data_IF_272613448873
#
_entry.id   IF_272613448873
#
_cell.length_a   1.000
_cell.length_b   1.000
_cell.length_c   1.000
_cell.angle_alpha   90.00
_cell.angle_beta   90.00
_cell.angle_gamma   90.00
#
_symmetry.space_group_name_H-M   'P 1'
#
loop_
_entity.id
_entity.type
_entity.pdbx_description
1 polymer ?
#
# COMPACT_ATOMS: atom_id res chain seq x y z
N UNK A 1 32.89 -17.08 -12.23
CA UNK A 1 31.45 -17.07 -12.94
C UNK A 1 31.12 -15.86 -13.11
N UNK A 2 31.20 -14.75 -13.96
CA UNK A 2 30.95 -13.53 -13.79
C UNK A 2 29.52 -13.60 -14.62
N UNK A 3 28.74 -12.04 -13.88
CA UNK A 3 27.04 -12.18 -13.37
C UNK A 3 27.27 -11.43 -14.62
N UNK A 4 25.85 -12.01 -15.20
CA UNK A 4 25.71 -10.99 -16.53
C UNK A 4 25.20 -9.83 -15.80
N UNK A 5 25.69 -8.28 -16.38
CA UNK A 5 25.69 -7.18 -15.81
C UNK A 5 23.90 -6.61 -16.38
N UNK A 6 23.36 -6.42 -15.49
CA UNK A 6 22.02 -5.76 -15.84
C UNK A 6 21.88 -4.48 -16.83
N UNK A 7 21.60 -3.99 -17.77
CA UNK A 7 21.58 -3.46 -18.68
C UNK A 7 20.65 -2.08 -18.31
N UNK A 8 20.94 -1.52 -18.50
CA UNK A 8 19.48 0.03 -18.66
C UNK A 8 19.16 -0.17 -20.04
N UNK A 9 17.76 0.96 -19.70
CA UNK A 9 16.74 1.26 -20.45
C UNK A 9 17.08 1.39 -22.28
N UNK A 10 18.67 1.78 -21.95
CA UNK A 10 19.53 2.11 -23.54
C UNK A 10 20.27 1.61 -23.93
N UNK A 11 21.14 0.50 -22.88
CA UNK A 11 21.65 -0.65 -23.79
C UNK A 11 23.17 -0.29 -23.35
N UNK A 12 23.51 1.00 -22.13
CA UNK A 12 24.78 0.88 -22.03
C UNK A 12 24.90 0.64 -20.49
N UNK A 13 26.30 0.76 -20.10
CA UNK A 13 26.17 0.07 -18.87
C UNK A 13 26.17 1.33 -17.93
N UNK A 14 25.20 1.05 -17.07
CA UNK A 14 24.42 2.18 -16.35
C UNK A 14 24.94 2.76 -15.14
N UNK A 15 25.58 3.62 -14.63
CA UNK A 15 26.65 4.40 -14.11
C UNK A 15 25.39 3.92 -12.89
N UNK A 16 25.89 3.74 -11.58
CA UNK A 16 25.33 3.75 -10.15
C UNK A 16 23.56 4.06 -9.64
N UNK A 17 23.82 5.27 -10.03
CA UNK A 17 22.14 6.03 -9.41
C UNK A 17 21.34 5.78 -10.70
N UNK A 18 21.54 4.93 -11.71
CA UNK A 18 20.66 4.35 -12.49
C UNK A 18 20.11 2.79 -12.54
N UNK A 19 20.28 2.31 -11.96
CA UNK A 19 20.07 1.07 -11.80
C UNK A 19 18.93 0.71 -11.11
N UNK A 20 17.35 0.65 -11.74
CA UNK A 20 16.80 -0.29 -11.33
C UNK A 20 17.32 -1.44 -11.24
N UNK A 21 17.48 -2.25 -9.61
CA UNK A 21 17.17 -3.11 -8.95
C UNK A 21 15.79 -3.63 -8.15
N UNK A 22 15.49 -4.44 -8.14
CA UNK A 22 14.68 -4.83 -7.23
C UNK A 22 15.08 -4.94 -5.86
N UNK A 23 16.79 -4.73 -5.24
CA UNK A 23 17.09 -4.57 -4.01
C UNK A 23 16.92 -2.92 -4.27
N UNK A 24 17.03 -2.20 -5.07
CA UNK A 24 16.37 -0.46 -4.53
C UNK A 24 15.17 -0.25 -4.61
N UNK A 25 14.73 -0.45 -5.09
CA UNK A 25 12.66 -0.76 -5.05
C UNK A 25 12.62 -1.30 -3.20
N UNK A 26 13.07 -2.25 -3.14
CA UNK A 26 12.65 -2.99 -1.67
C UNK A 26 13.11 -2.29 -0.19
N UNK A 27 14.63 -1.75 -0.89
CA UNK A 27 14.57 -0.28 -0.06
C UNK A 27 14.28 1.48 0.03
N UNK A 28 13.67 1.23 -0.91
CA UNK A 28 12.91 2.55 -1.25
C UNK A 28 11.25 2.29 -0.12
N UNK A 29 10.49 1.13 -0.68
CA UNK A 29 9.63 0.64 -0.12
C UNK A 29 9.82 0.35 1.44
N UNK A 30 10.78 0.08 2.48
CA UNK A 30 11.35 -0.28 3.30
C UNK A 30 11.32 1.04 4.22
N UNK A 31 11.78 2.50 3.45
CA UNK A 31 11.97 3.42 4.06
C UNK A 31 10.85 4.69 4.04
N UNK A 32 9.45 3.67 3.24
CA UNK A 32 8.45 4.38 2.97
C UNK A 32 8.48 5.59 1.67
N UNK A 33 9.52 5.25 0.93
CA UNK A 33 9.50 6.19 -0.25
C UNK A 33 9.32 5.79 -1.14
N UNK A 34 7.81 5.66 -1.52
CA UNK A 34 7.23 5.20 -2.28
C UNK A 34 7.26 5.41 -3.75
N UNK A 35 7.31 7.30 -3.65
CA UNK A 35 7.20 8.07 -4.90
C UNK A 35 8.44 7.17 -5.89
N UNK A 36 9.60 7.26 -5.06
CA UNK A 36 10.40 7.05 -5.59
C UNK A 36 10.94 5.11 -6.21
N UNK A 37 9.78 4.55 -5.79
CA UNK A 37 9.60 3.02 -5.90
C UNK A 37 8.80 2.68 -7.17
N UNK A 38 8.05 3.68 -7.21
CA UNK A 38 7.00 4.03 -8.38
C UNK A 38 7.47 4.69 -9.62
N UNK A 39 8.51 5.56 -9.34
CA UNK A 39 9.42 6.00 -10.45
C UNK A 39 10.40 4.75 -10.91
N UNK A 40 10.94 3.78 -10.11
CA UNK A 40 11.70 2.86 -10.90
C UNK A 40 10.95 1.69 -11.13
N UNK A 41 9.74 1.56 -10.73
CA UNK A 41 8.54 0.72 -11.32
C UNK A 41 8.27 0.78 -12.47
N UNK A 42 7.90 2.68 -12.89
CA UNK A 42 7.59 3.06 -14.29
C UNK A 42 5.82 2.56 -13.78
N UNK A 43 5.50 2.39 -12.46
CA UNK A 43 3.62 1.81 -12.55
C UNK A 43 3.58 2.00 -10.97
N UNK A 44 2.75 2.16 -10.16
CA UNK A 44 2.47 2.41 -8.58
C UNK A 44 2.60 0.75 -8.53
N UNK A 45 3.41 0.96 -7.10
CA UNK A 45 3.43 -0.43 -6.46
C UNK A 45 2.12 -1.16 -6.44
N UNK A 46 1.82 -2.71 -6.22
CA UNK A 46 1.31 -3.37 -6.45
C UNK A 46 1.01 -4.01 -5.30
N UNK A 47 0.41 -4.78 -4.28
CA UNK A 47 -0.07 -5.76 -3.77
C UNK A 47 -0.97 -6.35 -3.86
N UNK A 48 -1.31 -8.02 -3.75
CA UNK A 48 -2.36 -8.82 -4.06
C UNK A 48 -2.66 -9.13 -2.32
N UNK A 49 -3.84 -9.90 -2.11
CA UNK A 49 -4.12 -9.82 -1.01
C UNK A 49 -5.32 -10.92 -0.83
N UNK A 50 -6.29 -10.86 0.10
CA UNK A 50 -7.72 -11.35 0.52
C UNK A 50 -8.01 -10.23 1.41
N UNK A 51 -9.06 -9.46 1.14
CA UNK A 51 -10.04 -8.44 1.86
C UNK A 51 -11.07 -9.28 2.53
N UNK A 52 -11.41 -8.81 3.82
CA UNK A 52 -12.37 -9.22 4.77
C UNK A 52 -12.68 -8.10 5.26
N UNK A 53 -13.94 -7.86 4.90
CA UNK A 53 -14.85 -7.33 5.52
C UNK A 53 -15.17 -6.92 7.29
N UNK A 54 -14.44 -5.57 7.91
CA UNK A 54 -14.46 -5.39 9.04
C UNK A 54 -15.56 -4.19 9.70
N UNK A 55 -16.06 -4.34 10.69
CA UNK A 55 -16.96 -3.44 11.41
C UNK A 55 -16.19 -2.70 11.87
N UNK A 56 -15.35 -1.43 11.15
CA UNK A 56 -14.95 0.15 11.98
C UNK A 56 -16.14 1.26 12.45
N UNK A 57 -16.79 0.72 13.60
CA UNK A 57 -17.49 1.98 13.76
C UNK A 57 -17.19 3.16 13.60
N UNK A 58 -15.56 3.52 13.13
CA UNK A 58 -15.42 5.14 13.20
C UNK A 58 -15.80 5.70 12.06
N UNK A 59 -16.58 5.43 10.89
CA UNK A 59 -16.92 5.99 10.03
C UNK A 59 -17.61 5.29 8.96
N UNK A 60 -18.32 4.43 9.24
CA UNK A 60 -19.89 3.82 8.46
C UNK A 60 -19.72 3.45 7.13
N UNK A 61 -18.02 3.31 6.91
CA UNK A 61 -17.93 3.29 5.17
C UNK A 61 -18.23 2.09 4.85
N UNK A 62 -17.98 0.77 5.65
CA UNK A 62 -17.35 -0.58 5.74
C UNK A 62 -15.82 -0.39 5.12
N UNK A 63 -15.05 -0.88 6.27
CA UNK A 63 -13.22 -1.04 6.07
C UNK A 63 -12.96 -2.40 5.40
N UNK A 64 -11.98 -2.37 5.27
CA UNK A 64 -11.17 -4.13 4.83
C UNK A 64 -9.71 -4.30 5.57
N UNK A 65 -9.96 -5.58 5.93
CA UNK A 65 -8.76 -5.63 6.35
C UNK A 65 -8.26 -6.91 4.98
N UNK A 66 -7.00 -6.23 4.74
CA UNK A 66 -6.16 -7.05 4.07
C UNK A 66 -5.29 -7.94 4.33
N UNK A 67 -5.32 -9.67 3.91
CA UNK A 67 -4.65 -10.02 4.51
C UNK A 67 -3.31 -10.71 3.04
N UNK A 68 -1.84 -9.94 3.75
CA UNK A 68 -0.66 -9.94 2.61
C UNK A 68 0.19 -10.97 2.57
N UNK A 69 0.47 -12.25 1.80
CA UNK A 69 1.38 -13.23 2.33
C UNK A 69 2.67 -12.65 2.39
N UNK A 70 3.53 -13.08 3.16
CA UNK A 70 4.78 -13.00 3.68
C UNK A 70 6.06 -12.96 2.50
N UNK A 71 5.62 -13.51 1.44
CA UNK A 71 6.15 -13.71 0.39
C UNK A 71 6.54 -12.21 -0.38
N UNK A 72 5.15 -11.32 -0.19
CA UNK A 72 5.04 -9.92 -1.10
C UNK A 72 5.67 -8.82 0.49
N UNK A 73 6.35 -8.23 -0.14
CA UNK A 73 6.60 -6.48 0.32
C UNK A 73 5.37 -5.96 1.02
N UNK A 74 5.28 -5.61 2.35
CA UNK A 74 4.25 -4.59 2.37
C UNK A 74 5.46 -3.00 2.63
N UNK A 75 4.81 -2.42 1.96
CA UNK A 75 5.43 -0.62 2.33
C UNK A 75 5.74 -0.39 3.71
N UNK A 76 6.31 0.78 4.04
CA UNK A 76 6.73 0.91 5.38
C UNK A 76 5.08 1.56 6.53
N UNK A 77 5.52 1.47 7.05
CA UNK A 77 4.15 1.59 8.27
C UNK A 77 3.95 3.02 7.48
N UNK A 78 2.41 3.69 7.64
CA UNK A 78 1.84 4.56 7.12
C UNK A 78 0.21 4.72 6.73
N UNK A 79 -0.06 6.00 6.07
CA UNK A 79 -0.86 6.21 5.63
C UNK A 79 -0.87 6.44 4.18
N UNK A 80 -1.42 5.46 3.05
CA UNK A 80 -1.38 5.76 1.87
C UNK A 80 -2.62 5.66 1.38
N UNK A 81 -2.37 6.45 -0.14
CA UNK A 81 -3.88 6.59 -1.40
C UNK A 81 -3.28 5.46 -2.31
N UNK A 82 -4.40 4.68 -1.77
CA UNK A 82 -4.63 3.35 -3.05
C UNK A 82 -5.39 3.49 -3.76
N UNK A 83 -5.97 2.50 -5.03
CA UNK A 83 -6.48 1.63 -5.43
C UNK A 83 -7.11 0.65 -5.12
N UNK A 84 -8.12 0.08 -4.81
CA UNK A 84 -8.61 -1.28 -4.62
C UNK A 84 -9.13 -1.51 -5.43
N UNK A 85 -9.05 -2.66 -5.79
CA UNK A 85 -9.75 -3.45 -6.94
C UNK A 85 -9.79 -4.96 -7.09
N UNK A 86 -10.89 -5.63 -7.12
CA UNK A 86 -11.38 -7.33 -7.33
C UNK A 86 -11.40 -7.89 -8.30
N UNK A 87 -11.21 -9.19 -8.23
CA UNK A 87 -11.15 -9.75 -9.75
C UNK A 87 -12.31 -9.71 -10.37
N UNK A 88 -13.65 -8.85 -9.78
CA UNK A 88 -14.78 -8.54 -10.89
C UNK A 88 -14.80 -7.10 -11.55
N UNK A 89 -13.73 -6.59 -11.33
CA UNK A 89 -13.05 -5.57 -11.86
C UNK A 89 -14.25 -4.37 -11.03
N UNK A 90 -14.30 -4.43 -9.97
CA UNK A 90 -14.95 -3.20 -8.85
C UNK A 90 -13.71 -2.76 -8.56
N UNK A 91 -13.60 -1.18 -8.58
CA UNK A 91 -12.48 -0.54 -8.40
C UNK A 91 -12.83 1.02 -7.40
N UNK A 92 -12.06 1.13 -5.98
CA UNK A 92 -12.76 2.01 -5.79
C UNK A 92 -11.28 2.65 -5.01
N UNK A 93 -11.49 4.26 -4.81
CA UNK A 93 -10.43 5.22 -3.73
C UNK A 93 -10.56 4.79 -2.44
N UNK A 94 -9.11 4.09 -1.56
CA UNK A 94 -8.86 3.87 -0.85
C UNK A 94 -7.61 4.52 0.28
N UNK A 95 -7.88 4.79 1.79
CA UNK A 95 -7.04 5.38 2.16
C UNK A 95 -5.88 4.00 2.98
N UNK A 96 -4.99 3.73 2.69
CA UNK A 96 -4.58 2.11 3.43
C UNK A 96 -3.87 2.46 4.33
N UNK A 97 -4.19 2.39 5.61
CA UNK A 97 -3.47 2.48 6.81
C UNK A 97 -2.23 0.91 7.03
N UNK A 98 -1.18 0.73 7.06
CA UNK A 98 -0.49 0.01 7.44
C UNK A 98 0.02 0.27 8.98
N UNK A 99 -0.06 -0.67 9.72
CA UNK A 99 0.04 -0.68 11.21
C UNK A 99 1.62 -1.69 11.72
N UNK A 100 2.40 -1.08 12.54
CA UNK A 100 3.38 -2.18 13.11
C UNK A 100 2.51 -3.33 13.25
N UNK A 101 2.63 -5.13 12.88
CA UNK A 101 2.38 -6.45 13.11
C UNK A 101 2.78 -6.18 14.49
N UNK A 102 0.89 -6.42 15.51
CA UNK A 102 1.82 -7.37 16.61
C UNK A 102 2.05 -8.57 16.69
N UNK A 103 3.38 -8.70 17.02
CA UNK A 103 3.43 -10.59 16.38
C UNK A 103 3.25 -11.29 18.03
N UNK A 104 2.17 -11.95 17.53
CA UNK A 104 1.31 -13.36 18.16
C UNK A 104 0.86 -14.44 17.35
N UNK A 105 0.61 -13.75 16.28
CA UNK A 105 0.09 -15.15 15.53
C UNK A 105 1.35 -15.32 14.19
N UNK A 106 1.93 -17.16 14.29
CA UNK A 106 2.46 -17.66 13.68
C UNK A 106 2.68 -17.43 12.43
N UNK A 107 1.67 -16.81 11.48
CA UNK A 107 1.19 -16.84 10.15
C UNK A 107 2.16 -15.81 9.02
N UNK A 108 3.44 -15.39 9.60
CA UNK A 108 4.41 -14.79 8.75
C UNK A 108 3.89 -13.63 7.93
N UNK A 109 2.52 -13.55 7.48
CA UNK A 109 2.00 -12.52 6.82
C UNK A 109 2.01 -11.27 7.59
N UNK A 110 1.65 -10.22 6.48
CA UNK A 110 1.12 -8.83 7.10
C UNK A 110 -0.62 -8.75 6.93
N UNK A 111 -1.04 -7.54 7.98
CA UNK A 111 -2.74 -7.07 7.40
C UNK A 111 -2.41 -6.01 7.41
N UNK A 112 -3.31 -5.15 6.07
CA UNK A 112 -3.53 -4.18 5.77
C UNK A 112 -4.94 -3.49 6.01
N UNK A 113 -5.12 -2.06 6.43
CA UNK A 113 -6.57 -2.04 6.46
C UNK A 113 -6.52 -0.96 5.57
N UNK A 114 -8.03 -1.10 5.02
CA UNK A 114 -8.02 -0.62 3.90
C UNK A 114 -9.56 0.23 3.74
N UNK A 115 -9.63 1.85 4.22
CA UNK A 115 -10.71 3.16 4.56
C UNK A 115 -11.48 3.18 2.75
N UNK A 116 -12.52 3.60 2.97
CA UNK A 116 -12.83 3.80 1.18
C UNK A 116 -13.02 4.77 1.36
N UNK A 117 -12.46 5.79 0.62
CA UNK A 117 -12.30 7.85 0.43
C UNK A 117 -14.10 8.16 -0.16
N UNK A 118 -14.56 7.02 -0.32
CA UNK A 118 -16.55 7.69 -0.31
C UNK A 118 -17.43 6.65 -0.24
N UNK A 119 -18.18 7.00 0.13
CA UNK A 119 -19.50 5.92 0.64
C UNK A 119 -19.91 5.05 -0.13
N UNK A 120 -19.21 4.22 -0.48
CA UNK A 120 -19.98 2.89 -1.26
C UNK A 120 -19.11 1.70 -0.73
N UNK A 121 -19.94 0.85 -0.34
CA UNK A 121 -19.00 -0.30 0.23
C UNK A 121 -20.11 -1.64 -0.19
N UNK A 122 -19.68 -2.36 -1.86
CA UNK A 122 -20.12 -3.61 -2.63
C UNK A 122 -18.88 -4.36 -2.70
N UNK A 123 -17.64 -3.92 -1.54
CA UNK A 123 -16.69 -4.99 -2.13
C UNK A 123 -16.99 -6.34 -1.03
N UNK A 124 -17.37 -7.47 -2.21
CA UNK A 124 -17.76 -8.65 -1.12
C UNK A 124 -15.98 -9.40 -0.47
N UNK A 125 -15.81 -9.87 0.53
CA UNK A 125 -14.91 -10.81 0.71
C UNK A 125 -14.02 -11.78 0.08
N UNK A 126 -12.91 -11.06 -0.59
CA UNK A 126 -12.18 -12.16 -1.25
C UNK A 126 -10.79 -11.36 -1.90
N UNK A 127 -10.41 -12.18 -3.51
CA UNK A 127 -9.15 -11.83 -3.54
C UNK A 127 -8.92 -10.21 -4.25
N UNK A 128 -8.18 -9.30 -3.75
CA UNK A 128 -8.02 -8.01 -4.04
C UNK A 128 -6.56 -7.80 -4.74
N UNK A 129 -6.54 -6.52 -5.44
CA UNK A 129 -4.73 -5.98 -5.70
C UNK A 129 -5.49 -4.44 -5.06
N UNK A 130 -4.52 -4.15 -4.39
CA UNK A 130 -4.19 -2.79 -3.65
C UNK A 130 -3.35 -2.16 -4.73
N UNK A 131 -3.27 -0.47 -5.44
CA UNK A 131 -2.34 -0.22 -6.11
C UNK A 131 -1.30 1.52 -5.26
N UNK A 132 -0.16 1.08 -5.11
CA UNK A 132 -0.13 2.14 -3.90
C UNK A 132 0.49 3.75 -4.79
N UNK A 133 -0.42 4.67 -4.66
CA UNK A 133 -0.34 6.03 -6.00
C UNK A 133 0.69 7.13 -4.45
N UNK A 134 0.07 7.21 -3.45
CA UNK A 134 0.82 8.60 -2.79
C UNK A 134 1.19 8.15 -1.57
N UNK A 135 2.15 8.50 -0.99
CA UNK A 135 2.29 8.59 0.95
C UNK A 135 1.93 9.46 1.56
N UNK A 136 0.71 9.56 2.43
CA UNK A 136 -0.01 10.42 3.01
C UNK A 136 0.46 11.00 4.29
N UNK A 137 1.42 10.42 5.20
CA UNK A 137 2.05 10.28 6.13
C UNK A 137 2.07 9.03 6.98
N UNK A 138 3.31 9.46 7.72
CA UNK A 138 3.46 8.22 9.27
C UNK A 138 2.57 8.01 10.08
N UNK A 139 2.51 7.04 10.89
CA UNK A 139 1.63 7.00 11.96
C UNK A 139 2.56 7.89 12.61
N UNK A 140 1.53 8.97 13.74
CA UNK A 140 1.74 9.00 15.50
C UNK A 140 2.07 7.94 16.25
N UNK A 141 2.89 8.13 17.25
CA UNK A 141 3.06 7.09 18.59
C UNK A 141 1.50 7.07 18.81
N UNK A 142 1.20 6.05 19.13
CA UNK A 142 -0.48 5.67 20.01
C UNK A 142 -1.50 5.62 18.43
N UNK A 143 -1.43 6.00 17.52
CA UNK A 143 -2.29 6.27 16.11
C UNK A 143 -2.33 4.29 16.21
N UNK A 144 -4.05 4.17 15.53
CA UNK A 144 -4.37 2.95 15.09
C UNK A 144 -5.73 3.20 14.33
N UNK A 145 -6.02 1.82 13.74
CA UNK A 145 -7.28 2.19 12.86
C UNK A 145 -8.86 2.71 13.98
N UNK A 146 -8.16 3.40 15.01
CA UNK A 146 -9.49 3.76 16.28
C UNK A 146 -8.83 5.30 16.08
N UNK A 147 -8.06 5.62 15.06
CA UNK A 147 -7.44 7.19 15.63
C UNK A 147 -8.92 8.02 15.42
N UNK A 148 -8.67 9.38 15.62
CA UNK A 148 -9.46 10.44 15.96
C UNK A 148 -10.08 10.71 14.75
N UNK A 149 -11.51 11.07 14.26
CA UNK A 149 -12.13 11.24 13.13
C UNK A 149 -11.74 12.74 12.49
N UNK A 150 -10.96 13.46 13.17
CA UNK A 150 -10.77 14.52 12.34
C UNK A 150 -9.38 14.45 11.59
N UNK A 151 -8.48 13.62 12.24
CA UNK A 151 -7.37 13.36 11.21
C UNK A 151 -7.50 11.81 10.18
N UNK A 152 -8.51 11.22 10.78
CA UNK A 152 -8.75 10.40 9.41
C UNK A 152 -9.43 11.33 8.40
N UNK A 153 -10.37 12.29 8.16
CA UNK A 153 -11.25 12.96 7.34
C UNK A 153 -9.55 13.85 6.36
N UNK A 154 -8.82 14.28 6.93
CA UNK A 154 -7.92 14.39 6.79
C UNK A 154 -6.78 13.97 5.44
N UNK A 155 -6.71 12.85 6.34
CA UNK A 155 -5.97 11.49 5.29
C UNK A 155 -7.11 11.06 4.07
N UNK A 156 -8.09 11.33 4.21
CA UNK A 156 -8.80 10.84 3.53
C UNK A 156 -9.05 12.01 2.14
N UNK A 157 -9.12 13.42 2.59
CA UNK A 157 -9.01 14.63 1.87
C UNK A 157 -7.67 14.58 1.01
N UNK A 158 -6.48 14.32 1.42
CA UNK A 158 -5.62 13.77 0.76
C UNK A 158 -5.37 12.93 -0.17
N UNK A 159 -5.82 11.82 0.42
CA UNK A 159 -6.05 10.56 -0.36
C UNK A 159 -6.78 10.96 -2.14
N UNK A 160 -7.91 11.69 -1.82
CA UNK A 160 -8.93 12.04 -2.91
C UNK A 160 -7.78 12.53 -3.97
N UNK A 161 -7.23 13.88 -3.16
CA UNK A 161 -6.62 14.90 -4.11
C UNK A 161 -5.58 14.11 -4.78
N UNK A 162 -4.92 13.33 -4.23
CA UNK A 162 -3.76 11.91 -4.67
C UNK A 162 -4.50 10.79 -5.91
N UNK A 163 -5.51 10.62 -5.62
CA UNK A 163 -6.22 9.96 -6.65
C UNK A 163 -6.58 10.21 -7.78
N UNK A 164 -7.12 11.63 -7.97
CA UNK A 164 -7.94 12.58 -8.96
C UNK A 164 -9.43 13.00 -9.10
#
# INVERSE_FOLDING_TARGET
MLGIGLVGTGGSPARDHEQVSSTFIRRALARGDLERANSMLGRAYEIRGVADPIDVVTCGTGSWEVFVNSAILVPAHGYYACWLEDEGGFRIGTTVLIEPTVDGSGSGGATVTAHPIDAHSDLSEGPVRLSFVSFLGSLLPGEFSGGSSERLGDIASSAREALG
#
